data_IF_174539969612
#
_entry.id   IF_174539969612
#
_cell.length_a   1.000
_cell.length_b   1.000
_cell.length_c   1.000
_cell.angle_alpha   90.00
_cell.angle_beta   90.00
_cell.angle_gamma   90.00
#
_symmetry.space_group_name_H-M   'P 1'
#
loop_
_entity.id
_entity.type
_entity.pdbx_description
1 polymer ?
#
# COMPACT_ATOMS: atom_id res chain seq x y z
N UNK A 1 -13.07 -39.52 -19.80
CA UNK A 1 -12.81 -37.69 -20.11
C UNK A 1 -11.13 -37.80 -19.45
N UNK A 2 -10.02 -37.88 -19.80
CA UNK A 2 -8.75 -37.68 -18.79
C UNK A 2 -8.28 -36.35 -19.02
N UNK A 3 -8.63 -35.25 -17.88
CA UNK A 3 -8.22 -33.93 -17.91
C UNK A 3 -6.44 -34.15 -18.07
N UNK A 4 -6.22 -33.49 -19.38
CA UNK A 4 -4.62 -32.94 -20.00
C UNK A 4 -4.04 -32.38 -18.85
N UNK A 5 -3.47 -32.30 -18.05
CA UNK A 5 -2.45 -31.03 -17.02
C UNK A 5 -2.05 -30.10 -18.14
N UNK A 6 -2.27 -28.54 -17.61
CA UNK A 6 -2.64 -27.54 -17.95
C UNK A 6 -0.28 -27.59 -17.82
N UNK A 7 0.06 -27.81 -18.87
CA UNK A 7 1.58 -27.83 -18.42
C UNK A 7 1.91 -26.44 -19.38
N UNK A 8 1.07 -25.43 -19.66
CA UNK A 8 1.49 -23.77 -20.01
C UNK A 8 1.78 -22.66 -19.72
N UNK A 9 2.21 -22.98 -18.35
CA UNK A 9 2.38 -21.56 -17.10
C UNK A 9 3.83 -21.82 -16.58
N UNK A 10 4.88 -22.08 -17.80
CA UNK A 10 5.99 -21.89 -17.51
C UNK A 10 6.88 -20.94 -17.40
N UNK A 11 7.06 -19.81 -16.77
CA UNK A 11 7.95 -18.66 -16.54
C UNK A 11 8.24 -17.84 -17.54
N UNK A 12 7.67 -17.17 -18.42
CA UNK A 12 7.73 -16.12 -18.69
C UNK A 12 7.26 -14.79 -17.22
N UNK A 13 8.74 -15.05 -16.82
CA UNK A 13 8.37 -13.78 -15.70
C UNK A 13 8.59 -12.58 -15.76
N UNK A 14 7.46 -12.21 -16.15
CA UNK A 14 7.48 -10.64 -16.80
C UNK A 14 7.65 -10.10 -15.21
N UNK A 15 8.42 -8.83 -15.07
CA UNK A 15 9.11 -8.35 -14.08
C UNK A 15 7.93 -7.41 -13.82
N UNK A 16 7.42 -8.32 -12.61
CA UNK A 16 6.01 -6.97 -11.93
C UNK A 16 6.69 -6.30 -11.23
N UNK A 17 8.00 -6.62 -10.76
CA UNK A 17 8.64 -5.50 -9.86
C UNK A 17 10.12 -5.48 -10.18
N UNK A 18 10.67 -4.36 -9.55
CA UNK A 18 11.85 -3.78 -10.39
C UNK A 18 12.90 -4.74 -9.73
N UNK A 19 14.16 -5.08 -10.29
CA UNK A 19 14.97 -6.12 -9.54
C UNK A 19 15.99 -5.38 -8.66
N UNK A 20 15.86 -6.31 -7.49
CA UNK A 20 16.62 -4.97 -6.11
C UNK A 20 18.13 -5.57 -6.26
N UNK A 21 19.09 -4.48 -5.40
CA UNK A 21 20.55 -4.68 -5.09
C UNK A 21 20.45 -5.77 -4.00
N UNK A 22 21.42 -5.86 -3.62
CA UNK A 22 21.27 -7.67 -2.43
C UNK A 22 21.20 -6.77 -0.77
N UNK A 23 19.81 -6.89 -0.52
CA UNK A 23 19.46 -6.72 0.99
C UNK A 23 20.07 -7.40 1.92
N UNK A 24 20.65 -7.18 3.40
CA UNK A 24 21.24 -8.29 4.15
C UNK A 24 19.87 -7.91 4.89
N UNK A 25 19.44 -9.32 5.46
CA UNK A 25 18.85 -9.56 6.51
C UNK A 25 18.52 -9.61 7.89
N UNK A 26 19.69 -8.60 8.13
CA UNK A 26 20.04 -8.23 9.40
C UNK A 26 19.74 -6.34 9.48
N UNK A 27 19.79 -6.00 10.39
CA UNK A 27 19.59 -4.23 10.98
C UNK A 27 20.81 -3.99 10.41
N UNK A 28 20.50 -3.36 9.21
CA UNK A 28 21.51 -2.60 8.66
C UNK A 28 22.37 -2.08 9.62
N UNK A 29 23.75 -1.62 9.94
CA UNK A 29 24.33 -0.95 10.73
C UNK A 29 24.32 0.23 10.77
N UNK A 30 23.74 0.70 9.61
CA UNK A 30 23.43 2.29 9.22
C UNK A 30 22.16 3.23 8.99
N UNK A 31 21.64 1.97 8.98
CA UNK A 31 19.99 2.52 9.39
C UNK A 31 19.61 1.70 9.93
N UNK A 32 19.46 2.04 11.12
CA UNK A 32 18.64 0.43 12.69
C UNK A 32 16.94 0.71 12.14
N UNK A 33 16.45 1.47 11.46
CA UNK A 33 15.18 1.64 11.13
C UNK A 33 14.62 0.69 9.52
N UNK A 34 15.55 0.00 8.57
CA UNK A 34 15.37 -0.99 7.64
C UNK A 34 14.86 -2.41 8.59
N UNK A 35 15.24 -2.88 9.42
CA UNK A 35 14.21 -3.51 10.03
C UNK A 35 14.64 -5.45 9.21
N UNK A 36 15.24 -5.66 10.11
CA UNK A 36 15.33 -7.44 9.19
C UNK A 36 14.03 -7.81 10.03
N UNK A 37 13.32 -8.23 8.61
CA UNK A 37 11.66 -9.10 8.43
C UNK A 37 11.77 -10.65 7.84
N UNK A 38 12.09 -11.42 9.00
CA UNK A 38 11.40 -12.88 8.15
C UNK A 38 9.93 -13.34 8.14
N UNK A 39 9.68 -13.90 6.54
CA UNK A 39 8.35 -14.86 6.63
C UNK A 39 7.93 -15.82 7.70
N UNK A 40 7.62 -16.21 8.35
CA UNK A 40 6.87 -16.96 9.66
C UNK A 40 5.95 -17.87 9.33
N UNK A 41 5.60 -17.78 7.96
CA UNK A 41 4.61 -18.56 7.64
C UNK A 41 5.03 -19.62 6.40
N UNK A 42 3.87 -20.48 5.51
CA UNK A 42 3.95 -21.00 4.62
C UNK A 42 5.46 -21.78 4.38
N UNK A 43 5.78 -21.65 3.02
CA UNK A 43 6.77 -22.41 2.25
C UNK A 43 7.95 -21.19 1.99
N UNK A 44 7.72 -19.80 2.65
CA UNK A 44 9.17 -18.89 2.20
C UNK A 44 8.92 -18.80 4.00
N UNK A 45 8.56 -19.80 5.06
CA UNK A 45 8.98 -19.75 6.29
C UNK A 45 10.20 -19.83 6.61
N UNK A 46 11.05 -18.01 7.11
CA UNK A 46 12.54 -18.60 7.10
C UNK A 46 13.25 -17.17 6.59
N UNK A 47 12.46 -17.56 5.41
CA UNK A 47 13.49 -16.78 4.27
C UNK A 47 13.26 -15.29 4.70
N UNK A 48 14.08 -14.33 4.14
CA UNK A 48 13.92 -12.52 4.55
C UNK A 48 12.97 -12.23 3.84
N UNK A 49 12.30 -10.95 3.75
CA UNK A 49 11.78 -10.21 2.66
C UNK A 49 12.54 -9.68 2.20
N UNK A 50 12.13 -8.97 1.10
CA UNK A 50 12.67 -7.99 0.09
C UNK A 50 12.75 -6.75 0.78
N UNK A 51 13.33 -6.33 2.09
CA UNK A 51 13.65 -4.98 2.74
C UNK A 51 14.20 -3.57 2.13
N UNK A 52 14.50 -4.19 1.10
CA UNK A 52 15.16 -2.60 0.02
C UNK A 52 14.53 -2.51 -0.45
N UNK A 53 13.40 -2.99 -0.88
CA UNK A 53 12.46 -2.65 -2.18
C UNK A 53 10.94 -1.91 -1.20
N UNK A 54 10.96 -2.88 -0.23
CA UNK A 54 9.38 -3.59 0.38
C UNK A 54 9.89 -3.01 1.84
N UNK A 55 10.01 -2.12 2.51
CA UNK A 55 10.04 -1.68 3.85
C UNK A 55 8.37 -1.38 3.86
N UNK A 56 7.92 -1.56 5.68
CA UNK A 56 7.18 -1.15 6.06
C UNK A 56 7.51 0.18 6.41
N UNK A 57 6.29 1.45 6.71
CA UNK A 57 6.68 2.37 7.48
C UNK A 57 6.40 2.50 9.38
N UNK A 58 7.27 2.58 9.94
CA UNK A 58 7.45 2.63 11.12
C UNK A 58 7.01 3.92 11.63
N UNK A 59 5.99 4.45 13.04
CA UNK A 59 5.34 5.52 13.54
C UNK A 59 6.80 5.54 14.72
N UNK A 60 7.41 7.11 14.53
CA UNK A 60 8.15 7.17 15.46
C UNK A 60 7.33 8.08 16.57
N UNK A 61 7.37 7.27 17.47
CA UNK A 61 7.13 8.24 18.87
C UNK A 61 7.90 8.78 19.97
N UNK A 62 7.54 9.75 19.95
CA UNK A 62 8.27 10.63 21.00
C UNK A 62 8.22 9.34 22.56
N UNK A 63 9.93 10.09 23.15
CA UNK A 63 9.72 8.58 24.43
C UNK A 63 8.99 8.43 25.48
N UNK A 64 8.50 10.21 25.72
CA UNK A 64 6.99 10.12 26.15
C UNK A 64 6.07 10.62 25.76
N UNK A 65 4.58 9.79 25.72
CA UNK A 65 3.46 9.51 25.06
C UNK A 65 2.63 10.79 25.55
N UNK A 66 2.36 11.91 24.80
CA UNK A 66 1.59 12.79 25.27
C UNK A 66 0.15 12.45 24.56
N UNK A 67 -0.76 11.94 26.29
CA UNK A 67 -2.41 10.84 26.31
C UNK A 67 -3.02 12.26 26.00
N UNK A 68 -4.31 12.54 25.00
CA UNK A 68 -5.26 13.38 24.60
C UNK A 68 -5.20 14.33 23.95
N UNK A 69 -4.08 14.16 23.02
CA UNK A 69 -3.56 15.35 22.04
C UNK A 69 -4.43 14.33 20.39
N UNK A 70 -5.08 14.90 19.70
CA UNK A 70 -4.29 14.52 18.16
C UNK A 70 -3.34 15.03 17.64
N UNK A 71 -2.97 13.87 17.32
CA UNK A 71 -1.29 14.31 16.38
C UNK A 71 -1.80 14.94 15.26
N UNK A 72 -1.71 16.65 15.50
CA UNK A 72 -1.40 17.62 14.32
C UNK A 72 -0.62 17.10 13.45
N UNK A 73 0.65 16.52 14.11
CA UNK A 73 1.51 15.81 13.10
C UNK A 73 1.80 14.83 13.23
N UNK A 74 2.34 13.56 12.58
CA UNK A 74 2.76 12.07 12.80
C UNK A 74 3.99 11.82 11.93
N UNK A 75 4.86 11.90 12.57
CA UNK A 75 6.53 11.05 11.98
C UNK A 75 6.64 9.82 11.71
N UNK A 76 6.92 9.49 10.98
CA UNK A 76 7.51 7.92 10.08
C UNK A 76 8.52 7.76 9.56
N UNK A 77 9.00 6.91 9.61
CA UNK A 77 10.27 5.93 9.11
C UNK A 77 9.78 5.47 7.46
N UNK A 78 10.94 4.97 7.35
CA UNK A 78 10.78 4.12 5.64
C UNK A 78 10.07 4.83 5.01
N UNK A 79 9.65 6.02 4.36
CA UNK A 79 8.92 6.63 3.16
C UNK A 79 9.96 6.83 2.20
N UNK A 80 9.52 5.89 1.22
CA UNK A 80 10.29 5.98 -0.32
C UNK A 80 10.35 7.30 -1.14
N UNK A 81 11.27 7.85 -1.06
CA UNK A 81 11.10 9.30 -2.04
C UNK A 81 12.70 9.02 -2.83
N UNK A 82 12.49 9.48 -4.52
CA UNK A 82 14.06 9.42 -5.03
C UNK A 82 14.28 7.96 -4.97
N UNK A 83 14.34 6.77 -5.09
CA UNK A 83 14.55 5.55 -4.82
C UNK A 83 15.41 5.68 -3.44
N UNK A 84 15.29 5.93 -2.63
CA UNK A 84 15.75 5.98 -1.06
C UNK A 84 15.05 6.31 -0.13
N UNK A 85 15.35 5.88 0.98
CA UNK A 85 13.91 6.11 2.39
C UNK A 85 14.52 7.11 2.94
N UNK A 86 13.15 8.19 3.65
CA UNK A 86 13.34 9.09 4.32
C UNK A 86 12.47 8.96 5.71
N UNK A 87 12.68 9.85 6.82
CA UNK A 87 11.82 10.08 7.68
C UNK A 87 10.95 11.47 7.40
N UNK A 88 9.20 11.31 7.31
CA UNK A 88 8.67 11.87 6.89
C UNK A 88 7.54 12.19 7.99
N UNK A 89 7.66 13.84 7.92
CA UNK A 89 6.68 14.42 8.92
C UNK A 89 5.63 15.03 8.49
N UNK A 90 4.46 14.38 8.58
CA UNK A 90 3.28 14.35 8.25
C UNK A 90 2.37 15.56 8.56
N UNK A 91 1.91 16.54 8.18
CA UNK A 91 0.90 17.17 8.89
C UNK A 91 -0.65 16.74 8.90
N UNK A 92 -1.27 15.70 9.52
CA UNK A 92 -1.91 14.75 9.33
C UNK A 92 -3.80 15.63 9.19
N UNK A 93 -3.38 16.82 10.36
CA UNK A 93 -4.74 17.94 9.98
C UNK A 93 -5.03 18.32 8.90
N UNK A 94 -3.95 18.70 7.97
CA UNK A 94 -4.05 19.47 6.56
C UNK A 94 -3.83 18.36 5.88
N UNK A 95 -3.84 17.61 5.51
CA UNK A 95 -4.55 16.37 4.35
C UNK A 95 -5.96 17.75 3.91
N UNK A 96 -6.09 17.76 2.46
CA UNK A 96 -7.44 18.34 1.66
C UNK A 96 -8.08 17.08 0.95
N UNK A 97 -7.36 16.52 0.43
CA UNK A 97 -8.26 15.23 -0.84
C UNK A 97 -7.27 13.90 -0.39
N UNK A 98 -7.93 12.89 -0.97
CA UNK A 98 -7.57 11.69 -1.38
C UNK A 98 -7.82 11.30 -2.39
N UNK A 99 -7.06 10.43 -3.05
CA UNK A 99 -7.72 9.65 -4.45
C UNK A 99 -7.26 8.36 -4.49
N UNK A 100 -8.04 7.36 -4.66
CA UNK A 100 -7.87 5.86 -5.00
C UNK A 100 -7.00 5.72 -6.31
N UNK A 101 -5.82 5.36 -6.42
CA UNK A 101 -4.96 4.80 -7.58
C UNK A 101 -5.18 3.06 -8.01
N UNK A 102 -5.08 3.27 -9.26
CA UNK A 102 -5.25 2.05 -9.82
C UNK A 102 -4.46 1.84 -11.04
N UNK A 103 -3.27 1.20 -10.84
CA UNK A 103 -1.92 0.87 -11.32
C UNK A 103 -2.42 -0.19 -12.32
N UNK A 104 -2.40 -0.60 -13.55
CA UNK A 104 -2.57 -2.21 -14.47
C UNK A 104 -1.02 -2.03 -14.62
N UNK A 105 -0.89 -3.60 -14.11
CA UNK A 105 0.69 -4.08 -14.54
C UNK A 105 0.16 -5.32 -15.60
N UNK A 106 -0.82 -5.67 -15.59
CA UNK A 106 -1.22 -6.80 -16.76
C UNK A 106 -2.78 -6.29 -16.89
N UNK A 107 -3.21 -6.75 -18.03
CA UNK A 107 -4.84 -6.70 -18.72
C UNK A 107 -5.56 -7.14 -17.81
N UNK A 108 -6.48 -6.78 -16.62
CA UNK A 108 -7.32 -6.81 -15.93
C UNK A 108 -6.88 -7.02 -14.65
N UNK A 109 -5.52 -7.17 -14.26
CA UNK A 109 -5.04 -7.02 -12.66
C UNK A 109 -3.85 -5.55 -12.25
N UNK A 110 -4.65 -5.38 -11.43
CA UNK A 110 -4.51 -3.67 -11.43
C UNK A 110 -3.64 -3.96 -9.47
N UNK A 111 -2.64 -3.07 -9.11
CA UNK A 111 -2.52 -2.89 -8.25
C UNK A 111 -3.67 -1.40 -7.47
N UNK A 112 -3.77 -1.61 -6.15
CA UNK A 112 -4.64 -0.43 -5.37
C UNK A 112 -3.89 0.65 -4.50
N UNK A 113 -4.06 1.52 -4.39
CA UNK A 113 -3.32 2.56 -3.61
C UNK A 113 -3.94 3.93 -3.49
N UNK A 114 -3.80 4.38 -2.09
CA UNK A 114 -4.39 5.57 -1.47
C UNK A 114 -3.65 6.66 -2.03
N UNK A 115 -3.75 7.88 -2.35
CA UNK A 115 -2.76 9.07 -3.05
C UNK A 115 -3.95 10.14 -2.40
N UNK A 116 -3.08 10.97 -0.98
CA UNK A 116 -3.43 11.93 -0.41
C UNK A 116 -2.63 12.88 -0.59
N UNK A 117 -3.27 14.04 -0.96
CA UNK A 117 -2.67 15.58 -1.49
C UNK A 117 -2.74 16.42 0.05
N UNK A 118 -1.86 17.04 -0.19
CA UNK A 118 -1.46 18.41 0.98
C UNK A 118 -1.30 19.88 0.26
N UNK A 119 -2.12 20.70 0.68
CA UNK A 119 -1.18 21.96 0.85
C UNK A 119 -0.57 22.68 0.42
N UNK A 120 0.08 23.65 -0.89
CA UNK A 120 1.62 23.80 -0.61
C UNK A 120 2.04 24.34 0.60
N UNK A 121 1.62 25.12 1.10
CA UNK A 121 1.60 25.67 2.79
C UNK A 121 1.56 24.28 3.98
N UNK A 122 1.44 23.78 3.81
CA UNK A 122 1.37 22.26 5.12
C UNK A 122 1.58 21.09 4.08
N UNK A 123 3.11 21.24 3.03
CA UNK A 123 3.54 20.18 2.79
C UNK A 123 4.04 19.49 3.54
N UNK A 124 4.69 17.78 3.22
CA UNK A 124 5.25 16.89 3.96
C UNK A 124 6.44 17.18 3.75
N UNK A 125 7.22 17.32 5.64
CA UNK A 125 9.01 17.40 5.34
C UNK A 125 9.46 16.35 5.28
N UNK A 126 10.45 15.41 4.27
CA UNK A 126 11.21 14.69 4.70
C UNK A 126 12.66 14.82 4.98
N UNK A 127 13.20 14.66 6.12
CA UNK A 127 14.31 14.59 6.42
C UNK A 127 15.17 12.97 6.14
N UNK A 128 16.74 13.42 5.96
CA UNK A 128 17.12 11.89 5.74
C UNK A 128 16.72 10.79 6.74
N UNK A 129 17.54 9.74 6.55
CA UNK A 129 17.41 8.58 7.16
C UNK A 129 18.29 7.78 6.66
N UNK A 130 19.13 7.07 7.84
CA UNK A 130 20.07 6.66 7.98
C UNK A 130 21.71 7.48 7.79
N UNK A 131 22.64 6.70 6.80
CA UNK A 131 23.64 7.92 6.57
C UNK A 131 23.63 8.58 5.40
N UNK A 132 22.22 8.75 4.71
CA UNK A 132 21.95 10.14 4.30
C UNK A 132 21.96 11.29 5.09
N UNK A 133 22.31 11.39 6.46
CA UNK A 133 22.21 13.20 7.48
C UNK A 133 22.93 13.99 6.53
N UNK A 134 23.32 13.99 5.46
CA UNK A 134 23.84 14.90 4.82
C UNK A 134 23.43 15.37 3.47
N UNK A 135 21.85 14.93 3.53
CA UNK A 135 21.33 15.33 2.40
C UNK A 135 20.36 16.93 3.13
N UNK A 136 19.80 17.77 2.15
CA UNK A 136 19.35 18.27 3.15
C UNK A 136 17.50 17.86 2.82
N UNK A 137 16.81 18.44 4.16
CA UNK A 137 15.15 18.05 3.88
C UNK A 137 14.38 18.40 2.37
N UNK A 138 13.34 17.81 2.27
CA UNK A 138 12.66 17.86 1.25
C UNK A 138 11.18 18.24 1.84
N UNK A 139 10.48 18.86 0.91
CA UNK A 139 8.88 18.86 0.70
C UNK A 139 8.38 18.64 -0.06
N UNK A 140 7.40 17.66 0.27
CA UNK A 140 6.20 17.02 -0.90
C UNK A 140 5.12 17.51 -0.69
N UNK A 141 3.94 17.33 -2.04
CA UNK A 141 2.85 17.47 -1.50
C UNK A 141 2.08 16.35 -1.49
N UNK A 142 2.70 14.80 -1.98
CA UNK A 142 1.73 14.04 -1.93
C UNK A 142 2.35 12.74 -0.78
N UNK A 143 1.28 12.08 -0.29
CA UNK A 143 1.68 10.57 0.04
C UNK A 143 0.77 9.37 -0.68
N UNK A 144 1.49 8.67 -0.71
CA UNK A 144 0.77 7.24 -1.40
C UNK A 144 0.90 6.30 -0.07
N UNK A 145 -0.39 5.50 0.12
CA UNK A 145 -0.44 4.60 1.08
C UNK A 145 -0.39 3.28 -0.15
N UNK A 146 0.12 2.23 0.14
CA UNK A 146 0.43 1.24 -0.65
C UNK A 146 0.38 -0.03 -0.35
N UNK A 147 -0.80 -1.16 0.17
CA UNK A 147 -0.82 -2.44 0.48
C UNK A 147 0.08 -3.12 -0.22
N UNK A 148 0.76 -3.80 -0.11
CA UNK A 148 1.44 -4.94 -1.06
C UNK A 148 1.79 -6.22 -0.87
N UNK A 149 2.08 -7.13 -1.24
CA UNK A 149 2.63 -8.66 -1.43
C UNK A 149 3.49 -8.50 -1.01
N UNK A 150 4.36 -9.04 -0.38
CA UNK A 150 6.29 -8.80 -0.14
C UNK A 150 6.89 -10.06 -0.55
N UNK A 151 7.75 -10.12 -1.46
CA UNK A 151 8.55 -11.58 -2.09
C UNK A 151 9.50 -11.79 -1.26
N UNK A 152 9.82 -12.66 -0.82
CA UNK A 152 11.41 -13.06 -0.20
C UNK A 152 12.07 -12.72 -1.40
N UNK A 153 13.24 -12.11 -0.07
CA UNK A 153 14.81 -11.65 -1.01
C UNK A 153 14.88 -12.29 -2.42
N UNK A 154 14.99 -13.40 -2.02
CA UNK A 154 15.84 -13.96 -3.61
C UNK A 154 14.57 -14.95 -4.65
N UNK A 155 13.38 -13.99 -4.25
CA UNK A 155 12.50 -14.96 -5.12
C UNK A 155 11.93 -13.56 -5.80
N UNK A 156 11.13 -14.30 -6.81
CA UNK A 156 10.09 -12.71 -7.45
C UNK A 156 8.99 -13.24 -7.24
N UNK A 157 7.73 -11.60 -6.86
CA UNK A 157 6.69 -12.09 -6.91
C UNK A 157 5.75 -12.82 -8.16
N UNK A 158 4.59 -13.50 -7.61
CA UNK A 158 4.22 -14.32 -8.89
C UNK A 158 2.70 -14.35 -8.30
N UNK A 159 1.25 -14.60 -9.07
CA UNK A 159 0.71 -14.51 -8.81
C UNK A 159 -0.40 -16.22 -8.32
N UNK A 160 0.56 -17.08 -8.35
CA UNK A 160 0.23 -18.54 -7.91
C UNK A 160 0.73 -18.43 -6.11
N UNK A 161 1.98 -17.81 -6.11
CA UNK A 161 2.15 -17.94 -5.05
C UNK A 161 1.33 -16.50 -3.69
N UNK A 162 1.04 -15.68 -4.67
CA UNK A 162 -0.12 -14.81 -3.76
C UNK A 162 -1.35 -15.45 -4.00
N UNK A 163 -1.63 -16.20 -4.38
CA UNK A 163 -3.35 -16.93 -4.56
C UNK A 163 -3.27 -17.55 -3.19
N UNK A 164 -1.61 -18.59 -3.29
CA UNK A 164 -1.93 -19.34 -1.96
C UNK A 164 -1.43 -18.76 -0.82
N UNK A 165 -1.91 -17.78 -0.72
CA UNK A 165 -1.36 -16.64 0.49
C UNK A 165 0.05 -16.99 1.09
N UNK A 166 1.09 -16.93 0.41
CA UNK A 166 2.33 -17.14 0.77
C UNK A 166 3.52 -15.98 1.04
N UNK A 167 3.07 -14.78 0.74
CA UNK A 167 3.55 -13.59 0.65
C UNK A 167 3.09 -12.73 1.62
N UNK A 168 3.83 -12.49 3.04
CA UNK A 168 3.26 -11.12 3.94
C UNK A 168 2.62 -10.08 2.86
N UNK A 169 2.23 -9.35 4.00
CA UNK A 169 1.84 -7.86 3.33
C UNK A 169 2.51 -7.01 4.28
N UNK A 170 2.76 -5.93 3.44
CA UNK A 170 3.32 -4.89 3.91
C UNK A 170 2.77 -2.96 3.67
N UNK A 171 2.11 -2.29 4.28
CA UNK A 171 1.83 -0.79 4.15
C UNK A 171 3.14 0.08 3.65
N UNK A 172 3.18 0.22 2.54
CA UNK A 172 4.63 0.98 2.26
C UNK A 172 3.84 2.45 2.11
N UNK A 173 4.81 3.58 2.39
CA UNK A 173 4.37 4.95 1.95
C UNK A 173 5.51 5.74 1.51
N UNK A 174 4.65 6.17 0.36
CA UNK A 174 6.30 6.36 -0.98
C UNK A 174 5.22 7.84 -1.13
N UNK A 175 6.30 8.74 -2.33
CA UNK A 175 5.66 10.04 -2.97
C UNK A 175 5.07 9.84 -4.24
N UNK A 176 4.46 10.46 -4.86
CA UNK A 176 3.53 9.89 -6.04
C UNK A 176 4.76 10.43 -6.94
N UNK A 177 5.91 11.35 -7.19
CA UNK A 177 6.86 10.86 -7.97
C UNK A 177 7.79 9.40 -8.13
N UNK A 178 7.47 8.78 -6.74
CA UNK A 178 8.01 7.45 -6.79
C UNK A 178 7.20 6.31 -7.41
N UNK A 179 5.97 6.54 -6.80
CA UNK A 179 5.03 5.90 -7.94
C UNK A 179 5.39 5.99 -9.57
N UNK A 180 5.19 6.81 -10.49
CA UNK A 180 5.72 7.43 -11.10
C UNK A 180 6.67 7.11 -12.32
N UNK A 181 7.90 7.55 -11.16
CA UNK A 181 8.74 6.40 -11.39
C UNK A 181 9.06 4.85 -11.93
N UNK A 182 8.70 4.63 -10.97
CA UNK A 182 8.40 2.96 -10.93
C UNK A 182 7.67 2.24 -12.00
N UNK A 183 6.23 2.66 -11.71
CA UNK A 183 4.59 1.96 -12.51
C UNK A 183 5.04 2.59 -13.41
N UNK A 184 5.41 3.82 -14.40
CA UNK A 184 5.36 4.22 -15.73
C UNK A 184 6.73 4.24 -15.98
N UNK A 185 7.10 4.50 -15.53
CA UNK A 185 8.76 5.42 -16.25
C UNK A 185 9.47 3.64 -16.00
N UNK A 186 9.69 3.30 -15.20
CA UNK A 186 10.60 1.93 -15.25
C UNK A 186 9.52 0.68 -15.84
N UNK A 187 8.61 0.13 -15.45
CA UNK A 187 7.53 -0.94 -15.79
C UNK A 187 6.75 -0.81 -16.52
N UNK A 188 6.25 0.35 -17.23
CA UNK A 188 5.04 1.04 -18.20
C UNK A 188 4.00 0.46 -18.22
N UNK A 189 3.73 0.58 -17.00
CA UNK A 189 2.49 0.27 -16.30
C UNK A 189 1.23 1.82 -16.56
N UNK A 190 0.17 1.73 -16.95
CA UNK A 190 -1.03 2.59 -16.60
C UNK A 190 -1.73 2.93 -15.18
N UNK A 191 -1.70 3.93 -14.69
CA UNK A 191 -1.60 4.53 -13.51
C UNK A 191 -3.13 5.81 -13.50
N UNK A 192 -4.12 5.36 -13.21
CA UNK A 192 -5.22 6.05 -13.31
C UNK A 192 -5.66 6.23 -11.61
N UNK A 193 -6.35 7.68 -11.64
CA UNK A 193 -6.59 7.73 -9.66
C UNK A 193 -8.24 8.64 -9.97
N UNK A 194 -8.72 8.21 -9.19
CA UNK A 194 -10.51 8.94 -8.36
C UNK A 194 -10.61 9.14 -7.42
N UNK A 195 -10.59 10.49 -7.77
CA UNK A 195 -11.45 11.44 -6.30
C UNK A 195 -12.12 10.56 -5.08
N UNK A 196 -11.59 10.65 -4.42
CA UNK A 196 -12.84 9.95 -2.93
C UNK A 196 -13.91 11.06 -2.76
N UNK A 197 -15.51 10.79 -2.78
CA UNK A 197 -16.28 12.08 -2.58
C UNK A 197 -16.66 11.83 -0.84
N UNK A 198 -15.78 12.43 -0.13
CA UNK A 198 -15.84 12.07 1.19
C UNK A 198 -15.29 13.59 1.80
N UNK A 199 -15.77 14.09 2.95
CA UNK A 199 -15.46 14.93 3.88
C UNK A 199 -14.22 15.18 4.12
N UNK A 200 -13.48 15.99 4.51
CA UNK A 200 -11.94 16.19 4.84
C UNK A 200 -11.92 15.61 6.20
N UNK A 201 -12.66 15.58 7.03
CA UNK A 201 -12.66 15.11 8.26
C UNK A 201 -12.63 13.53 7.87
N UNK A 202 -12.98 13.34 6.79
CA UNK A 202 -12.99 11.56 6.76
C UNK A 202 -11.62 11.12 5.85
N UNK A 203 -11.55 12.17 5.54
CA UNK A 203 -9.54 11.83 4.85
C UNK A 203 -8.91 11.99 5.79
N UNK A 204 -8.75 12.82 6.65
CA UNK A 204 -8.01 12.71 8.16
C UNK A 204 -8.01 11.63 8.72
N UNK A 205 -9.18 11.29 8.89
CA UNK A 205 -9.31 9.77 9.70
C UNK A 205 -8.56 8.22 9.07
N UNK A 206 -9.09 8.77 7.48
CA UNK A 206 -8.43 7.50 6.66
C UNK A 206 -6.96 7.69 6.88
N UNK A 207 -6.51 8.66 6.99
CA UNK A 207 -5.27 8.89 6.86
C UNK A 207 -4.57 8.61 8.04
N UNK A 208 -4.93 8.80 9.03
CA UNK A 208 -4.22 8.54 10.46
C UNK A 208 -4.79 6.87 10.53
N UNK A 209 -5.75 6.20 10.18
CA UNK A 209 -5.71 4.74 10.30
C UNK A 209 -4.56 3.84 9.29
N UNK A 210 -4.44 4.89 8.20
CA UNK A 210 -3.48 4.03 7.15
C UNK A 210 -2.04 4.30 7.99
N UNK A 211 -1.78 5.29 8.49
CA UNK A 211 -0.45 5.54 9.38
C UNK A 211 -0.28 4.43 10.49
N UNK A 212 -1.47 4.32 11.35
CA UNK A 212 -1.29 3.19 12.74
C UNK A 212 -1.33 2.09 11.97
N UNK A 213 -1.90 1.56 11.00
CA UNK A 213 -1.70 0.29 10.72
C UNK A 213 -0.76 -0.34 9.64
N UNK A 214 0.37 0.63 9.69
CA UNK A 214 1.59 0.48 8.80
C UNK A 214 2.55 -0.32 9.64
N UNK A 215 2.68 0.35 10.35
CA UNK A 215 3.36 0.46 12.20
C UNK A 215 2.86 -1.34 12.89
N UNK A 216 1.79 -1.97 12.80
CA UNK A 216 1.07 -3.01 13.31
C UNK A 216 1.22 -4.17 12.93
N UNK A 217 1.13 -4.16 11.32
CA UNK A 217 0.71 -5.04 10.52
C UNK A 217 2.52 -6.22 10.35
N UNK A 218 2.93 -5.49 10.77
CA UNK A 218 4.64 -6.10 11.54
C UNK A 218 5.12 -7.79 10.48
N UNK A 219 4.54 -7.55 9.00
CA UNK A 219 4.44 -8.73 8.06
C UNK A 219 4.37 -9.99 8.74
N UNK A 220 2.93 -9.89 9.71
CA UNK A 220 2.50 -10.80 10.30
C UNK A 220 0.70 -11.47 9.40
N UNK A 221 0.54 -10.63 8.43
CA UNK A 221 -0.37 -10.93 7.67
C UNK A 221 -0.24 -10.94 6.37
N UNK A 222 -0.81 -12.32 6.37
CA UNK A 222 -0.50 -13.12 4.63
C UNK A 222 -1.27 -12.22 3.58
N UNK A 223 -0.78 -11.47 2.74
CA UNK A 223 -1.04 -11.51 1.38
C UNK A 223 -2.30 -12.66 0.82
N UNK A 224 -2.90 -12.00 0.37
CA UNK A 224 -3.98 -13.05 -0.34
C UNK A 224 -4.81 -13.53 -1.75
N UNK A 225 -4.50 -13.41 -2.79
CA UNK A 225 -5.31 -12.49 -3.92
C UNK A 225 -6.63 -12.39 -4.28
N UNK A 226 -7.34 -13.48 -3.25
CA UNK A 226 -8.93 -13.02 -3.33
C UNK A 226 -9.11 -12.69 -1.25
N UNK A 227 -8.48 -12.70 -0.28
CA UNK A 227 -9.01 -12.42 0.61
C UNK A 227 -8.17 -10.87 1.28
N UNK A 228 -6.46 -10.98 1.94
CA UNK A 228 -6.50 -9.69 2.40
C UNK A 228 -5.34 -9.53 0.99
N UNK A 229 -5.59 -8.31 0.20
CA UNK A 229 -4.68 -8.03 -0.78
C UNK A 229 -4.72 -6.20 -0.63
N UNK A 230 -3.97 -5.69 -1.94
CA UNK A 230 -4.26 -4.65 -2.02
C UNK A 230 -5.10 -3.75 -2.11
N UNK A 231 -6.59 -3.98 -2.86
CA UNK A 231 -7.73 -3.58 -2.96
C UNK A 231 -8.41 -3.47 -1.88
N UNK A 232 -8.56 -4.84 -0.89
CA UNK A 232 -9.51 -5.23 0.08
C UNK A 232 -8.92 -4.41 1.04
N UNK A 233 -7.37 -3.66 1.29
CA UNK A 233 -6.76 -3.36 2.23
C UNK A 233 -7.46 -1.83 1.96
N UNK A 234 -7.09 -1.59 0.90
CA UNK A 234 -7.35 0.16 0.38
C UNK A 234 -9.27 0.14 0.55
N UNK A 235 -9.71 -0.49 0.52
CA UNK A 235 -11.56 -0.95 0.75
C UNK A 235 -11.76 -0.96 2.75
N UNK A 236 -10.93 -1.61 3.29
CA UNK A 236 -10.99 -1.69 4.36
C UNK A 236 -10.68 -1.00 5.53
N UNK A 237 -9.78 0.50 5.13
CA UNK A 237 -9.32 1.67 4.96
C UNK A 237 -10.31 3.02 5.10
N UNK A 238 -10.64 2.72 4.06
CA UNK A 238 -11.91 3.54 3.85
C UNK A 238 -13.41 3.07 4.67
N UNK A 239 -13.58 1.54 4.66
CA UNK A 239 -14.71 1.26 5.57
C UNK A 239 -14.51 1.73 6.83
N UNK A 240 -13.50 1.81 7.58
CA UNK A 240 -13.50 2.08 8.87
C UNK A 240 -13.34 3.06 9.34
N UNK A 241 -13.86 4.65 8.30
CA UNK A 241 -14.24 6.06 8.13
C UNK A 241 -15.92 6.03 7.70
N UNK A 242 -15.63 5.57 6.23
CA UNK A 242 -16.78 5.87 5.33
C UNK A 242 -17.79 4.32 5.87
N UNK A 243 -18.66 4.40 6.79
CA UNK A 243 -19.46 3.08 6.96
C UNK A 243 -20.65 3.09 5.68
N UNK A 244 -21.04 1.78 5.36
CA UNK A 244 -21.41 1.61 4.20
C UNK A 244 -22.73 1.82 4.81
N UNK A 245 -23.81 2.47 3.74
CA UNK A 245 -25.07 2.20 4.33
C UNK A 245 -25.39 1.23 4.34
N UNK A 246 -25.84 0.44 5.58
CA UNK A 246 -26.46 -0.81 5.96
C UNK A 246 -27.82 -1.21 5.50
N UNK A 247 -28.27 0.05 4.83
CA UNK A 247 -29.99 -0.10 4.37
C UNK A 247 -30.01 -1.20 3.06
N UNK A 248 -29.12 -1.72 2.41
CA UNK A 248 -29.31 -2.58 1.31
C UNK A 248 -28.18 -3.58 1.07
N UNK A 249 -27.25 -4.00 2.40
CA UNK A 249 -26.41 -5.20 2.06
C UNK A 249 -27.84 -6.72 2.11
N UNK A 250 -27.48 -7.24 1.74
CA UNK A 250 -28.57 -8.44 1.73
C UNK A 250 -28.16 -9.14 2.45
N UNK A 251 -29.08 -8.95 3.47
CA UNK A 251 -29.35 -10.41 4.79
C UNK A 251 -28.43 -11.38 4.63
N UNK A 252 -27.21 -11.81 3.71
CA UNK A 252 -26.79 -12.99 4.07
C UNK A 252 -25.79 -13.03 5.06
N UNK A 253 -26.05 -13.13 6.52
CA UNK A 253 -25.37 -13.98 7.47
C UNK A 253 -24.92 -15.47 7.00
N UNK A 254 -24.01 -16.21 5.95
CA UNK A 254 -23.54 -17.18 6.05
C UNK A 254 -22.15 -16.66 6.15
N UNK A 255 -20.93 -17.67 5.80
CA UNK A 255 -19.68 -18.33 6.30
C UNK A 255 -19.22 -17.78 5.10
N UNK A 256 -19.55 -17.82 4.23
CA UNK A 256 -18.50 -17.55 2.75
C UNK A 256 -19.01 -15.90 3.26
N UNK A 257 -19.49 -15.11 3.69
CA UNK A 257 -19.02 -13.35 3.38
C UNK A 257 -17.71 -12.69 3.13
N UNK A 258 -16.91 -13.41 3.59
CA UNK A 258 -15.59 -12.92 3.75
C UNK A 258 -15.40 -13.54 2.06
N UNK A 259 -15.75 -14.63 1.60
CA UNK A 259 -15.00 -14.96 0.53
C UNK A 259 -15.96 -14.16 -0.85
N UNK A 260 -17.03 -13.93 -0.42
CA UNK A 260 -17.89 -13.27 -1.32
C UNK A 260 -17.06 -11.62 -1.61
N UNK A 261 -17.27 -11.02 -0.47
CA UNK A 261 -16.94 -9.95 -0.57
C UNK A 261 -15.15 -9.77 -0.61
N UNK A 262 -14.17 -10.51 -0.42
CA UNK A 262 -12.71 -10.41 -1.26
C UNK A 262 -12.89 -11.27 -2.79
N UNK A 263 -13.90 -11.89 -3.06
CA UNK A 263 -14.14 -12.42 -4.50
C UNK A 263 -14.55 -10.98 -5.23
N UNK A 264 -15.31 -9.99 -4.61
CA UNK A 264 -16.25 -8.94 -5.60
C UNK A 264 -15.46 -7.56 -5.04
N UNK A 265 -14.20 -7.73 -4.29
CA UNK A 265 -13.49 -6.66 -4.08
C UNK A 265 -12.32 -7.01 -4.98
N UNK A 266 -11.40 -8.30 -4.97
CA UNK A 266 -10.55 -8.98 -5.45
C UNK A 266 -9.84 -8.42 -6.93
N UNK A 267 -10.32 -7.45 -7.74
CA UNK A 267 -9.83 -6.92 -8.52
C UNK A 267 -10.31 -5.54 -8.90
N UNK A 268 -9.61 -4.90 -9.73
CA UNK A 268 -9.98 -3.42 -10.19
C UNK A 268 -11.76 -3.37 -10.45
N UNK A 269 -12.39 -4.25 -11.21
CA UNK A 269 -13.25 -3.89 -11.28
C UNK A 269 -14.73 -3.65 -9.85
N UNK A 270 -14.13 -5.13 -8.84
CA UNK A 270 -14.87 -5.32 -7.87
C UNK A 270 -14.24 -3.70 -7.02
N UNK A 271 -13.40 -3.64 -6.46
CA UNK A 271 -13.30 -2.29 -5.92
C UNK A 271 -13.52 -1.00 -6.74
N UNK A 272 -13.56 -0.76 -7.71
CA UNK A 272 -14.22 0.29 -8.76
C UNK A 272 -15.98 0.41 -8.48
N UNK A 273 -16.13 -1.28 -8.55
CA UNK A 273 -17.71 -1.25 -8.63
C UNK A 273 -18.26 -0.99 -6.75
N UNK A 274 -17.86 -1.19 -6.00
CA UNK A 274 -18.05 -1.13 -4.71
C UNK A 274 -17.98 0.34 -4.75
N UNK A 275 -16.92 1.23 -4.79
CA UNK A 275 -16.54 2.78 -4.60
C UNK A 275 -17.76 3.62 -5.10
N UNK A 276 -17.91 3.42 -6.52
CA UNK A 276 -18.86 3.62 -7.36
C UNK A 276 -20.36 3.66 -6.59
N UNK A 277 -20.87 2.43 -6.24
CA UNK A 277 -21.86 2.18 -5.82
C UNK A 277 -22.79 2.98 -4.93
N UNK A 278 -21.43 3.25 -3.95
CA UNK A 278 -21.51 4.01 -2.38
C UNK A 278 -21.67 5.06 -2.70
N UNK A 279 -21.47 6.16 -3.95
CA UNK A 279 -20.92 7.51 -4.68
C UNK A 279 -20.19 7.85 -4.32
N UNK A 280 -19.11 7.38 -3.71
CA UNK A 280 -17.43 7.41 -3.20
C UNK A 280 -16.99 8.05 -4.85
N UNK A 281 -16.85 7.98 -5.62
CA UNK A 281 -15.97 7.96 -6.89
C UNK A 281 -17.12 8.49 -8.10
N UNK A 282 -16.73 9.60 -9.10
CA UNK A 282 -17.88 9.09 -10.51
C UNK A 282 -16.76 8.53 -11.74
N UNK A 283 -17.92 7.71 -12.19
CA UNK A 283 -17.38 6.97 -13.61
C UNK A 283 -16.40 7.33 -14.43
N UNK A 284 -16.53 8.49 -15.02
CA UNK A 284 -15.97 9.09 -15.76
C UNK A 284 -15.24 9.97 -15.41
N UNK A 285 -14.45 10.51 -13.73
CA UNK A 285 -13.46 11.45 -13.41
C UNK A 285 -12.32 10.30 -12.94
N UNK A 286 -11.95 9.30 -13.63
CA UNK A 286 -10.38 9.13 -13.56
C UNK A 286 -9.72 9.84 -14.12
N UNK A 287 -8.47 9.98 -13.81
CA UNK A 287 -7.21 10.65 -14.32
C UNK A 287 -5.59 9.77 -14.11
N UNK A 288 -5.31 10.30 -15.50
CA UNK A 288 -3.73 9.84 -15.10
C UNK A 288 -3.38 10.16 -14.37
N UNK A 289 -2.16 10.38 -13.17
CA UNK A 289 -1.61 10.28 -11.93
C UNK A 289 -0.31 10.95 -12.45
N UNK A 290 0.21 11.48 -13.46
CA UNK A 290 1.07 12.72 -14.24
C UNK A 290 0.30 13.96 -13.77
N UNK A 291 -0.55 14.13 -13.78
CA UNK A 291 -1.54 15.59 -13.73
C UNK A 291 -1.96 15.55 -12.57
#
# INVERSE_FOLDING_TARGET
MLLTPFTGWATNATNLVIESADCICDLDKNDKLAGPAQINFGTFAGQCVDSCRFRKSIRLRPKTPVVGVNEASVTISNFMHDNTYWKAKIPVSKVESVDVGFEEFRPGIFHVFLLFHFPKDNQIALYPQGDQNRRSPKRISTLVISPEGIPPKKGAYNLIDAFMERYPIGIRMLSKDQVISWSITKLKHSVETFNLLITAEQVREILRHGLARSDQNSFNIKYGLFSNNCATNVVDLIDAVVKPETSKAPLYFSFLYPFERALSIAGPVGTFKILYSRNLIQPDSGRPILN
#
